data_IF_562552310544
#
_entry.id   IF_562552310544
#
_cell.length_a   1.000
_cell.length_b   1.000
_cell.length_c   1.000
_cell.angle_alpha   90.00
_cell.angle_beta   90.00
_cell.angle_gamma   90.00
#
_symmetry.space_group_name_H-M   'P 1'
#
loop_
_entity.id
_entity.type
_entity.pdbx_description
1 polymer ?
#
# COMPACT_ATOMS: atom_id res chain seq x y z
N UNK A 1 -21.28 21.76 -11.97
CA UNK A 1 -19.85 20.87 -12.22
C UNK A 1 -20.19 19.17 -12.27
N UNK A 2 -19.14 18.84 -12.99
CA UNK A 2 -19.34 17.54 -12.90
C UNK A 2 -18.30 16.21 -11.81
N UNK A 3 -18.74 15.49 -11.83
CA UNK A 3 -17.56 14.67 -10.75
C UNK A 3 -17.53 13.32 -11.62
N UNK A 4 -16.21 12.83 -11.85
CA UNK A 4 -15.69 11.48 -13.19
C UNK A 4 -15.18 10.79 -11.74
N UNK A 5 -15.42 9.63 -11.73
CA UNK A 5 -14.80 8.52 -10.72
C UNK A 5 -14.17 7.69 -11.39
N UNK A 6 -12.76 7.55 -10.66
CA UNK A 6 -11.56 6.58 -11.21
C UNK A 6 -12.21 5.23 -10.94
N UNK A 7 -11.84 3.93 -12.10
CA UNK A 7 -12.47 2.71 -12.23
C UNK A 7 -11.01 1.57 -12.12
N UNK A 8 -10.56 1.03 -11.60
CA UNK A 8 -11.08 1.15 -9.81
C UNK A 8 -10.41 1.97 -9.32
N UNK A 9 -11.11 1.97 -8.13
CA UNK A 9 -10.33 3.31 -7.09
C UNK A 9 -11.04 2.30 -5.67
N UNK A 10 -10.18 2.77 -3.88
CA UNK A 10 -10.41 2.16 -3.11
C UNK A 10 -10.42 0.88 -2.70
N UNK A 11 -10.62 -0.20 -1.65
CA UNK A 11 -10.02 -1.11 -1.22
C UNK A 11 -9.38 -1.84 -2.24
N UNK A 12 -8.38 -2.74 -2.26
CA UNK A 12 -7.33 -3.65 -2.88
C UNK A 12 -8.24 -5.29 -2.07
N UNK A 13 -7.86 -6.30 -2.88
CA UNK A 13 -7.97 -7.32 -1.90
C UNK A 13 -7.07 -7.66 -0.44
N UNK A 14 -5.98 -7.71 -0.86
CA UNK A 14 -5.18 -7.51 0.68
C UNK A 14 -5.58 -6.89 1.68
N UNK A 15 -5.91 -5.68 1.52
CA UNK A 15 -6.31 -4.62 2.84
C UNK A 15 -8.01 -5.06 3.45
N UNK A 16 -8.59 -4.91 2.00
CA UNK A 16 -9.97 -6.26 2.53
C UNK A 16 -10.00 -6.74 3.26
N UNK A 17 -9.29 -8.24 3.24
CA UNK A 17 -8.52 -9.05 3.95
C UNK A 17 -7.80 -8.48 5.12
N UNK A 18 -6.89 -8.10 5.31
CA UNK A 18 -6.54 -7.82 6.28
C UNK A 18 -7.83 -6.87 7.41
N UNK A 19 -8.12 -6.05 7.14
CA UNK A 19 -9.47 -5.46 7.49
C UNK A 19 -10.21 -6.26 8.13
N UNK A 20 -10.95 -7.18 7.20
CA UNK A 20 -11.98 -8.51 7.79
C UNK A 20 -10.90 -9.04 9.22
N UNK A 21 -9.90 -9.74 8.48
CA UNK A 21 -9.38 -10.27 9.72
C UNK A 21 -9.13 -9.55 11.17
N UNK A 22 -9.19 -8.35 11.03
CA UNK A 22 -8.98 -7.44 12.08
C UNK A 22 -10.47 -7.90 12.64
N UNK A 23 -11.23 -7.36 11.83
CA UNK A 23 -12.58 -6.83 12.41
C UNK A 23 -13.39 -8.50 13.03
N UNK A 24 -12.97 -9.41 12.71
CA UNK A 24 -13.63 -10.81 13.15
C UNK A 24 -12.33 -11.42 14.50
N UNK A 25 -11.46 -11.18 14.34
CA UNK A 25 -11.05 -11.41 15.74
C UNK A 25 -11.02 -10.30 16.78
N UNK A 26 -11.22 -9.13 16.88
CA UNK A 26 -11.79 -8.41 17.57
C UNK A 26 -13.38 -8.76 18.44
N UNK A 27 -14.48 -8.96 17.13
CA UNK A 27 -15.54 -9.74 17.99
C UNK A 27 -15.04 -11.03 18.37
N UNK A 28 -14.52 -12.11 17.90
CA UNK A 28 -14.37 -13.11 18.71
C UNK A 28 -13.53 -13.20 20.14
N UNK A 29 -12.93 -12.29 20.03
CA UNK A 29 -12.11 -11.93 21.80
C UNK A 29 -12.94 -10.54 22.50
N UNK A 30 -13.75 -9.85 21.99
CA UNK A 30 -14.38 -8.85 22.39
C UNK A 30 -14.67 -9.45 24.14
N UNK A 31 -14.22 -8.10 25.14
CA UNK A 31 -14.72 -8.66 26.54
C UNK A 31 -13.92 -9.87 27.11
N UNK A 32 -12.62 -10.43 26.24
CA UNK A 32 -12.08 -11.61 26.65
C UNK A 32 -10.46 -11.53 26.72
N UNK A 33 -10.37 -11.12 25.40
CA UNK A 33 -8.82 -10.87 25.59
C UNK A 33 -8.44 -9.63 24.41
N UNK A 34 -7.29 -8.89 24.82
CA UNK A 34 -6.64 -7.46 23.97
C UNK A 34 -6.38 -7.69 22.76
N UNK A 35 -7.07 -7.30 21.85
CA UNK A 35 -6.49 -7.04 20.77
C UNK A 35 -5.26 -6.18 20.38
N UNK A 36 -4.33 -6.47 19.38
CA UNK A 36 -3.26 -6.14 19.32
C UNK A 36 -2.83 -5.99 17.78
N UNK A 37 -1.94 -4.53 17.27
CA UNK A 37 -2.35 -5.02 15.80
C UNK A 37 -0.72 -4.06 15.92
N UNK A 38 0.43 -4.56 15.61
CA UNK A 38 1.78 -4.19 15.18
C UNK A 38 1.62 -3.63 14.12
N UNK A 39 2.04 -2.17 14.51
CA UNK A 39 1.94 -0.74 13.59
C UNK A 39 0.35 -0.65 13.10
N UNK A 40 0.02 -0.14 12.06
CA UNK A 40 -1.16 0.09 11.52
C UNK A 40 -1.69 -0.76 10.83
N UNK A 41 -2.89 -1.57 10.82
CA UNK A 41 -3.58 -2.85 9.75
C UNK A 41 -3.08 -2.41 8.70
N UNK A 42 -3.73 -1.31 8.23
CA UNK A 42 -3.59 -0.41 7.10
C UNK A 42 -2.87 1.04 6.93
N UNK A 43 -2.28 1.43 5.71
CA UNK A 43 -2.17 3.22 6.39
C UNK A 43 -3.13 4.12 5.78
N UNK A 44 -4.39 4.12 6.52
CA UNK A 44 -5.47 4.70 6.50
C UNK A 44 -6.00 5.60 7.89
N UNK A 45 -5.92 6.48 8.52
CA UNK A 45 -6.80 7.36 9.23
C UNK A 45 -8.09 6.86 9.87
N UNK A 46 -8.91 6.94 9.07
CA UNK A 46 -9.98 6.65 9.30
C UNK A 46 -9.95 4.87 9.38
N UNK A 47 -9.52 4.52 9.33
CA UNK A 47 -9.79 2.78 9.41
C UNK A 47 -9.31 2.45 11.11
N UNK A 48 -7.84 3.27 11.28
CA UNK A 48 -7.04 3.25 12.30
C UNK A 48 -7.53 3.79 13.54
N UNK A 49 -8.45 4.98 13.38
CA UNK A 49 -9.21 5.58 14.53
C UNK A 49 -10.34 5.05 14.73
N UNK A 50 -10.95 4.68 13.74
CA UNK A 50 -12.21 3.47 13.98
C UNK A 50 -12.20 2.30 14.82
N UNK A 51 -10.70 1.32 14.33
CA UNK A 51 -10.56 0.36 14.92
C UNK A 51 -10.39 0.36 16.79
N UNK A 52 -9.62 1.60 16.90
CA UNK A 52 -8.77 2.52 18.35
C UNK A 52 -10.23 2.65 18.63
N UNK A 53 -11.18 3.01 18.48
CA UNK A 53 -12.46 3.54 19.34
C UNK A 53 -13.28 2.25 19.72
N UNK A 54 -13.34 1.15 18.78
CA UNK A 54 -13.88 0.01 18.93
C UNK A 54 -12.78 -0.50 19.90
N UNK A 55 -12.00 -0.67 20.37
CA UNK A 55 -10.83 -1.14 21.40
C UNK A 55 -9.63 -1.99 20.88
N UNK A 56 -9.37 -1.50 19.67
CA UNK A 56 -8.12 -2.34 19.06
C UNK A 56 -6.66 -0.99 19.57
N UNK A 57 -5.86 -2.05 20.37
CA UNK A 57 -4.69 -1.37 20.69
C UNK A 57 -3.19 -1.36 19.35
N UNK A 58 -2.84 -0.37 18.89
CA UNK A 58 -2.21 -0.72 18.13
C UNK A 58 -0.60 -0.29 18.49
N UNK A 59 0.29 -1.05 18.64
CA UNK A 59 1.70 -1.04 19.20
C UNK A 59 2.76 -0.79 17.40
N UNK A 60 3.56 -0.36 18.59
CA UNK A 60 5.43 -0.02 18.03
C UNK A 60 5.60 -0.38 17.61
N UNK A 61 6.26 -1.76 18.75
CA UNK A 61 7.20 -2.96 18.66
C UNK A 61 6.13 -4.39 19.29
N UNK A 62 6.81 -5.26 19.89
CA UNK A 62 6.36 -6.37 20.38
C UNK A 62 6.15 -6.58 21.95
N UNK A 63 7.06 -5.45 22.30
CA UNK A 63 7.41 -5.24 23.84
C UNK A 63 6.34 -4.27 24.44
N UNK A 64 5.52 -3.75 23.72
CA UNK A 64 4.80 -2.76 23.76
C UNK A 64 3.49 -3.31 24.19
N UNK A 65 3.49 -4.84 23.75
CA UNK A 65 2.39 -5.89 24.18
C UNK A 65 2.49 -6.13 25.46
N UNK A 66 1.46 -5.41 26.34
CA UNK A 66 1.36 -5.28 27.82
C UNK A 66 0.70 -6.46 28.88
N UNK A 67 -0.23 -6.92 27.56
CA UNK A 67 -0.51 -8.49 28.04
C UNK A 67 -0.53 -9.30 26.82
N UNK A 68 0.60 -10.43 27.50
CA UNK A 68 0.55 -12.06 27.08
C UNK A 68 -0.24 -12.46 26.61
N UNK A 69 -1.17 -12.61 27.19
CA UNK A 69 -2.60 -13.34 26.82
C UNK A 69 -3.67 -12.29 25.93
N UNK A 70 -2.97 -11.32 25.51
CA UNK A 70 -3.11 -10.65 23.90
C UNK A 70 -3.12 -11.53 22.72
N UNK A 71 -4.43 -11.15 21.58
CA UNK A 71 -3.78 -11.43 20.27
C UNK A 71 -2.90 -10.26 19.44
N UNK A 72 -2.11 -10.88 18.92
CA UNK A 72 -1.28 -9.77 17.89
C UNK A 72 -1.52 -10.16 16.45
N UNK A 73 -1.69 -9.17 15.87
CA UNK A 73 -2.00 -9.10 14.67
C UNK A 73 -1.05 -8.17 13.85
N UNK A 74 -0.42 -9.10 12.56
CA UNK A 74 0.89 -8.53 11.98
C UNK A 74 -0.03 -7.51 10.84
N UNK A 75 0.35 -6.68 10.50
CA UNK A 75 -0.56 -5.66 9.70
C UNK A 75 -0.61 -6.06 7.90
N UNK A 76 -0.65 -6.03 7.08
CA UNK A 76 -1.07 -6.06 5.37
C UNK A 76 0.37 -5.85 4.96
N UNK A 77 1.21 -5.24 5.41
CA UNK A 77 2.33 -4.94 5.02
C UNK A 77 3.16 -5.74 5.36
N UNK A 78 3.45 -6.67 6.35
CA UNK A 78 4.22 -7.55 6.51
C UNK A 78 4.94 -7.44 7.61
N UNK A 79 6.19 -8.20 8.47
CA UNK A 79 7.01 -8.14 9.06
C UNK A 79 8.33 -8.98 8.51
N UNK A 80 9.20 -8.60 9.38
CA UNK A 80 10.80 -9.16 9.55
C UNK A 80 10.63 -10.60 10.23
N UNK A 81 11.34 -11.62 10.29
CA UNK A 81 11.71 -12.96 10.42
C UNK A 81 11.80 -13.11 12.06
N UNK A 82 12.68 -11.26 12.32
CA UNK A 82 13.13 -11.57 13.96
C UNK A 82 11.59 -11.06 14.43
N UNK A 83 11.28 -10.36 14.22
CA UNK A 83 9.76 -10.21 15.09
C UNK A 83 8.74 -11.70 14.68
N UNK A 84 8.49 -11.98 14.02
CA UNK A 84 7.90 -13.61 14.07
C UNK A 84 8.38 -14.61 14.98
N UNK A 85 10.00 -14.15 15.07
CA UNK A 85 10.69 -14.96 16.56
C UNK A 85 10.35 -14.18 17.37
N UNK A 86 10.42 -13.10 17.58
CA UNK A 86 10.23 -12.22 18.68
C UNK A 86 8.86 -12.62 19.52
N UNK A 87 7.62 -12.52 18.64
CA UNK A 87 6.39 -12.79 19.24
C UNK A 87 6.06 -14.06 19.66
N UNK A 88 7.05 -15.63 18.77
CA UNK A 88 6.77 -17.01 19.02
C UNK A 88 7.68 -17.04 20.49
N UNK A 89 8.75 -16.24 20.78
CA UNK A 89 9.97 -16.47 22.08
C UNK A 89 8.82 -15.71 23.35
N UNK A 90 8.13 -14.72 23.19
CA UNK A 90 7.39 -14.02 24.02
C UNK A 90 6.16 -15.11 24.75
N UNK A 91 5.80 -15.83 23.50
CA UNK A 91 4.78 -16.50 23.62
C UNK A 91 3.18 -16.12 23.63
N UNK A 92 3.36 -14.41 22.54
CA UNK A 92 1.98 -14.19 21.85
C UNK A 92 1.44 -14.83 20.95
N UNK A 93 0.31 -14.78 21.06
CA UNK A 93 -0.49 -15.48 20.02
C UNK A 93 -0.74 -14.57 19.00
N UNK A 94 -0.19 -15.01 17.60
CA UNK A 94 -0.66 -13.98 16.68
C UNK A 94 -1.18 -15.04 15.08
N UNK A 95 -2.04 -13.49 14.83
CA UNK A 95 -3.05 -13.81 13.30
C UNK A 95 -1.28 -13.02 12.25
N UNK A 96 -1.37 -13.54 11.04
CA UNK A 96 -0.31 -13.09 10.01
C UNK A 96 -1.62 -12.16 9.12
N UNK A 97 -1.67 -11.08 8.86
CA UNK A 97 -2.79 -9.91 8.15
C UNK A 97 -1.85 -10.07 6.38
N UNK A 98 -1.20 -10.17 6.61
CA UNK A 98 0.40 -10.04 5.46
C UNK A 98 -0.89 -10.34 4.97
N UNK A 99 -0.22 -9.09 3.34
CA UNK A 99 -1.27 -9.69 1.92
C UNK A 99 -0.56 -10.62 1.36
N UNK A 100 -0.91 -11.38 0.44
CA UNK A 100 -0.02 -12.94 -0.12
C UNK A 100 0.74 -12.12 -1.28
N UNK A 101 0.60 -10.90 -2.00
CA UNK A 101 1.34 -10.35 -2.59
C UNK A 101 2.90 -10.11 -1.86
N UNK A 102 2.57 -9.38 -0.59
CA UNK A 102 3.51 -9.48 -0.04
C UNK A 102 4.51 -10.27 0.40
N UNK A 103 3.48 -11.24 1.21
CA UNK A 103 3.91 -12.70 1.39
C UNK A 103 4.96 -13.28 -0.45
N UNK A 104 4.36 -13.16 -1.30
CA UNK A 104 5.01 -13.86 -2.73
C UNK A 104 6.32 -12.87 -2.54
N UNK A 105 6.59 -11.71 -2.47
CA UNK A 105 7.84 -11.07 -2.65
C UNK A 105 8.62 -11.14 -1.49
N UNK A 106 8.37 -12.06 0.10
CA UNK A 106 8.99 -12.25 1.03
C UNK A 106 9.75 -13.67 0.77
N UNK A 107 8.98 -14.48 -0.35
CA UNK A 107 9.18 -15.86 -0.51
C UNK A 107 10.14 -15.53 -1.76
N UNK A 108 10.13 -14.41 -3.05
CA UNK A 108 10.96 -13.99 -3.73
C UNK A 108 12.58 -13.80 -3.40
N UNK A 109 12.64 -13.22 -2.45
CA UNK A 109 13.73 -12.10 -1.80
C UNK A 109 14.05 -13.29 -1.10
N UNK A 110 13.76 -14.39 -0.61
CA UNK A 110 14.77 -15.43 0.38
C UNK A 110 14.89 -16.54 -0.80
N UNK A 111 14.10 -16.79 -1.60
CA UNK A 111 14.43 -17.68 -2.74
C UNK A 111 15.78 -17.73 -3.60
N UNK A 112 16.13 -15.91 -3.75
CA UNK A 112 16.96 -15.54 -4.00
C UNK A 112 18.44 -15.57 -3.28
N UNK A 113 18.08 -15.31 -2.19
CA UNK A 113 19.25 -14.99 -1.39
C UNK A 113 19.66 -16.87 -1.30
N UNK A 114 18.56 -17.78 -1.28
CA UNK A 114 19.24 -19.38 -0.93
C UNK A 114 19.53 -19.91 -2.18
N UNK A 115 19.81 -19.17 -3.54
CA UNK A 115 20.28 -19.40 -4.54
C UNK A 115 22.23 -18.50 -4.81
N UNK A 116 22.06 -17.83 -3.50
CA UNK A 116 23.39 -17.28 -3.60
C UNK A 116 23.89 -15.72 -4.14
N UNK A 117 22.54 -15.28 -4.45
CA UNK A 117 22.82 -13.78 -5.50
C UNK A 117 22.34 -12.69 -4.24
N UNK A 118 23.42 -11.84 -4.69
CA UNK A 118 23.25 -10.86 -4.11
C UNK A 118 21.84 -10.23 -4.34
N UNK A 119 21.35 -9.39 -3.55
CA UNK A 119 19.86 -9.15 -3.91
C UNK A 119 19.84 -7.18 -3.77
N UNK A 120 18.61 -6.94 -4.57
CA UNK A 120 18.63 -5.58 -4.57
C UNK A 120 17.63 -5.38 -4.48
N UNK A 121 16.93 -4.61 -3.71
CA UNK A 121 15.10 -4.31 -3.52
C UNK A 121 14.89 -2.94 -3.90
N UNK A 122 13.82 -2.64 -4.67
CA UNK A 122 13.61 -1.60 -5.24
C UNK A 122 12.38 -1.03 -4.47
N UNK A 123 12.54 -0.07 -3.91
CA UNK A 123 11.35 0.81 -2.65
C UNK A 123 12.04 1.67 -1.71
N UNK A 124 11.17 2.49 -1.02
CA UNK A 124 11.31 3.18 -0.29
C UNK A 124 11.55 3.13 1.48
N UNK A 125 12.97 3.66 1.79
CA UNK A 125 13.67 2.92 2.89
C UNK A 125 12.62 2.89 4.26
N UNK A 126 12.45 3.79 4.34
CA UNK A 126 11.60 3.75 5.78
C UNK A 126 10.13 3.08 5.44
N UNK A 127 9.39 2.48 4.42
CA UNK A 127 8.15 1.65 4.26
C UNK A 127 8.33 0.80 4.83
N UNK A 128 7.36 0.42 5.80
CA UNK A 128 6.61 -0.84 6.35
C UNK A 128 7.46 -2.32 5.97
N UNK A 129 6.87 -2.22 4.38
CA UNK A 129 7.12 -3.39 3.61
C UNK A 129 8.64 -3.10 3.58
N UNK A 130 8.97 -2.57 3.18
CA UNK A 130 10.66 -2.63 2.71
C UNK A 130 11.28 -3.17 3.88
N UNK A 131 10.91 -2.55 5.16
CA UNK A 131 11.59 -3.31 6.20
C UNK A 131 11.53 -4.64 6.70
N UNK A 132 10.20 -5.26 6.19
CA UNK A 132 9.51 -6.51 6.43
C UNK A 132 10.56 -7.29 5.38
N UNK A 133 10.50 -6.69 3.77
CA UNK A 133 11.07 -7.27 3.28
C UNK A 133 12.81 -7.70 3.21
N UNK A 134 13.32 -6.63 3.91
CA UNK A 134 14.89 -6.57 4.12
C UNK A 134 15.01 -7.98 5.25
N UNK A 135 14.01 -7.93 6.42
CA UNK A 135 14.28 -9.19 7.29
C UNK A 135 13.70 -10.27 7.22
N UNK A 136 13.83 -10.53 5.78
CA UNK A 136 13.19 -11.97 5.47
C UNK A 136 15.16 -12.48 5.00
N UNK A 137 15.92 -11.79 5.22
CA UNK A 137 17.03 -12.69 4.39
C UNK A 137 18.35 -11.54 5.42
N UNK A 138 19.30 -12.53 6.01
CA UNK A 138 20.08 -12.49 6.67
C UNK A 138 21.53 -11.87 6.43
N UNK A 139 21.35 -11.26 4.98
CA UNK A 139 23.14 -10.46 4.69
C UNK A 139 21.32 -9.13 3.96
N UNK A 140 23.25 -7.81 4.01
CA UNK A 140 22.48 -6.97 3.65
C UNK A 140 21.63 -7.24 2.10
N UNK A 141 20.96 -6.49 2.42
CA UNK A 141 19.84 -6.13 0.87
C UNK A 141 20.42 -4.73 0.44
N UNK A 142 20.71 -4.36 -0.84
CA UNK A 142 21.31 -3.02 -1.10
C UNK A 142 19.87 -2.36 -1.80
N UNK A 143 19.21 -1.27 -1.06
CA UNK A 143 18.29 -0.56 -1.40
C UNK A 143 18.19 0.02 -2.50
N UNK A 144 17.46 0.16 -3.50
CA UNK A 144 17.49 1.23 -4.73
C UNK A 144 15.53 2.26 -4.60
N UNK A 145 15.97 3.54 -4.77
CA UNK A 145 14.89 4.25 -4.74
C UNK A 145 14.60 5.32 -6.02
N UNK A 146 16.33 5.38 -6.47
CA UNK A 146 15.89 6.50 -7.52
C UNK A 146 16.65 5.83 -9.08
N UNK A 147 17.02 7.01 -9.38
CA UNK A 147 18.17 6.46 -11.06
C UNK A 147 19.67 6.94 -10.18
N UNK A 148 19.49 7.78 -9.52
CA UNK A 148 20.97 8.40 -9.05
C UNK A 148 21.40 6.68 -8.25
N UNK A 149 20.57 6.24 -7.10
CA UNK A 149 21.20 5.01 -6.57
C UNK A 149 21.36 3.73 -7.16
N UNK A 150 20.77 3.40 -8.86
CA UNK A 150 20.88 3.08 -9.49
C UNK A 150 22.43 3.33 -10.09
N UNK A 151 23.31 4.33 -10.36
CA UNK A 151 24.01 4.78 -10.38
C UNK A 151 25.30 5.05 -10.14
N UNK A 152 25.16 5.22 -8.50
CA UNK A 152 26.02 5.06 -7.64
C UNK A 152 26.38 3.32 -6.96
N UNK A 153 25.33 2.42 -7.62
CA UNK A 153 25.03 1.11 -7.13
C UNK A 153 26.39 0.37 -7.11
N UNK A 154 27.23 -0.14 -5.64
CA UNK A 154 28.01 -0.83 -5.40
C UNK A 154 27.41 -2.56 -5.12
N UNK A 155 28.44 -3.37 -6.48
CA UNK A 155 28.36 -5.20 -6.19
C UNK A 155 29.08 -5.69 -5.68
N UNK A 156 29.29 -6.72 -5.05
CA UNK A 156 30.10 -8.10 -5.71
C UNK A 156 30.61 -8.24 -6.57
N UNK A 157 29.54 -8.95 -6.92
CA UNK A 157 29.63 -9.96 -8.45
C UNK A 157 28.32 -9.25 -9.41
N UNK A 158 28.73 -8.66 -10.40
CA UNK A 158 27.39 -7.65 -11.38
C UNK A 158 26.63 -8.96 -11.89
N UNK A 159 27.74 -9.87 -12.25
CA UNK A 159 26.86 -11.29 -13.02
C UNK A 159 26.03 -12.54 -12.13
N UNK A 160 26.06 -12.07 -10.48
CA UNK A 160 25.23 -12.86 -9.34
C UNK A 160 24.48 -11.90 -8.40
N UNK A 161 23.47 -11.20 -9.61
CA UNK A 161 22.45 -10.04 -9.12
C UNK A 161 21.03 -10.97 -9.07
N UNK A 162 20.03 -10.00 -8.06
CA UNK A 162 18.90 -10.34 -8.79
C UNK A 162 18.26 -9.28 -7.43
N UNK A 163 16.83 -8.58 -8.65
CA UNK A 163 16.38 -8.00 -7.52
C UNK A 163 14.56 -8.23 -7.10
N UNK A 164 14.38 -7.24 -6.20
CA UNK A 164 12.66 -7.44 -5.99
C UNK A 164 12.15 -6.02 -5.95
N UNK A 165 10.95 -6.13 -5.74
CA UNK A 165 10.32 -4.58 -5.92
C UNK A 165 9.12 -4.22 -4.64
N UNK A 166 8.79 -3.52 -4.21
CA UNK A 166 7.76 -2.84 -3.14
C UNK A 166 6.16 -3.03 -3.77
N UNK A 167 5.66 -3.37 -3.19
CA UNK A 167 4.50 -3.68 -4.24
C UNK A 167 3.76 -2.45 -4.98
N UNK A 168 3.76 -1.32 -4.11
CA UNK A 168 3.03 0.24 -4.34
C UNK A 168 3.90 1.27 -4.93
N UNK A 169 4.81 0.92 -5.37
CA UNK A 169 5.56 1.67 -5.95
C UNK A 169 5.07 2.45 -7.18
N UNK A 170 5.41 3.48 -7.80
CA UNK A 170 4.88 4.06 -9.26
C UNK A 170 5.51 2.93 -10.52
N UNK A 171 4.57 3.15 -11.69
CA UNK A 171 4.66 1.79 -12.15
C UNK A 171 5.96 2.26 -13.37
N UNK A 172 5.96 3.56 -13.42
CA UNK A 172 6.87 3.85 -14.76
C UNK A 172 8.19 4.22 -14.41
N UNK A 173 8.33 4.88 -13.06
CA UNK A 173 9.45 4.78 -12.11
C UNK A 173 10.10 3.74 -12.00
N UNK A 174 9.41 2.79 -11.65
CA UNK A 174 10.34 1.42 -11.63
C UNK A 174 10.72 0.39 -12.85
N UNK A 175 9.74 0.90 -13.70
CA UNK A 175 10.31 0.53 -15.14
C UNK A 175 11.54 1.23 -15.51
N UNK A 176 11.75 2.14 -15.02
CA UNK A 176 12.89 3.15 -16.03
C UNK A 176 14.26 2.52 -14.84
N UNK A 177 13.96 2.24 -13.78
CA UNK A 177 14.62 1.68 -12.28
C UNK A 177 14.96 0.43 -12.78
N UNK A 178 14.38 -0.28 -13.48
CA UNK A 178 14.71 -1.89 -13.95
C UNK A 178 15.35 -1.77 -14.81
N UNK A 179 15.11 -0.92 -15.80
CA UNK A 179 16.08 -0.89 -17.42
C UNK A 179 17.05 0.02 -17.26
N UNK A 180 17.19 0.80 -16.20
CA UNK A 180 18.84 0.87 -16.25
C UNK A 180 19.74 -0.12 -15.49
N UNK A 181 19.02 -1.08 -14.47
CA UNK A 181 19.71 -1.74 -13.70
C UNK A 181 20.21 -2.99 -14.61
N UNK A 182 19.25 -3.52 -15.21
CA UNK A 182 19.41 -4.31 -16.45
C UNK A 182 20.18 -3.91 -17.64
N UNK A 183 20.28 -2.48 -17.73
CA UNK A 183 21.66 -1.98 -18.85
C UNK A 183 23.01 -1.83 -17.83
N UNK A 184 23.17 -1.64 -16.71
CA UNK A 184 24.63 -1.82 -16.02
C UNK A 184 24.47 -3.65 -15.73
N UNK A 185 23.52 -4.21 -15.62
CA UNK A 185 23.93 -5.58 -14.72
C UNK A 185 23.02 -6.62 -16.16
N UNK A 186 23.36 -7.03 -17.07
CA UNK A 186 22.76 -7.32 -18.19
C UNK A 186 22.25 -8.92 -17.42
N UNK A 187 23.07 -9.52 -16.50
CA UNK A 187 22.71 -10.85 -15.95
C UNK A 187 22.13 -10.85 -14.81
N UNK A 188 21.55 -9.18 -14.32
CA UNK A 188 20.24 -9.45 -13.46
C UNK A 188 19.35 -9.99 -13.07
N UNK A 189 18.33 -11.01 -12.45
CA UNK A 189 17.52 -12.01 -12.56
C UNK A 189 16.44 -10.94 -11.77
N UNK A 190 15.27 -11.01 -11.89
CA UNK A 190 14.58 -10.00 -10.73
C UNK A 190 12.98 -10.78 -11.67
N UNK A 191 11.70 -10.44 -11.08
CA UNK A 191 10.76 -10.69 -11.52
C UNK A 191 10.16 -9.33 -12.67
N UNK A 192 9.42 -9.67 -12.94
CA UNK A 192 8.55 -9.44 -14.43
C UNK A 192 7.90 -8.06 -13.49
N UNK A 193 7.85 -6.45 -13.78
CA UNK A 193 6.91 -5.72 -13.67
C UNK A 193 5.99 -6.14 -13.37
N UNK A 194 5.41 -6.85 -13.54
CA UNK A 194 3.80 -7.32 -12.84
C UNK A 194 3.86 -7.89 -11.58
N UNK A 195 4.85 -8.00 -10.86
CA UNK A 195 5.47 -7.99 -9.34
C UNK A 195 4.53 -6.76 -8.76
N UNK A 196 5.00 -5.10 -9.18
CA UNK A 196 3.68 -4.44 -8.53
C UNK A 196 2.90 -4.86 -8.35
N UNK A 197 1.88 -4.93 -7.92
CA UNK A 197 0.33 -5.35 -7.29
C UNK A 197 -0.26 -4.79 -8.48
N UNK A 198 -1.61 -6.03 -8.27
CA UNK A 198 -2.75 -5.62 -9.94
C UNK A 198 -2.69 -3.99 -9.50
N UNK A 199 -3.44 -4.23 -7.84
CA UNK A 199 -4.45 -3.08 -7.50
C UNK A 199 -3.43 -1.64 -8.09
N UNK A 200 -2.13 -1.93 -7.42
CA UNK A 200 -1.13 0.15 -7.65
C UNK A 200 -1.65 -0.05 -9.21
N UNK A 201 -1.26 -1.02 -9.97
CA UNK A 201 -1.50 -0.93 -11.46
C UNK A 201 -2.34 -0.63 -12.04
N UNK A 202 -3.87 -0.99 -11.73
CA UNK A 202 -4.75 -0.77 -12.12
C UNK A 202 -5.34 0.66 -11.75
N UNK A 203 -4.82 1.05 -10.89
CA UNK A 203 -5.48 2.62 -9.81
C UNK A 203 -4.05 3.53 -10.92
N UNK A 204 -3.36 3.63 -11.04
CA UNK A 204 -2.36 4.32 -11.37
C UNK A 204 -2.95 4.45 -12.95
N UNK A 205 -3.12 3.41 -13.59
CA UNK A 205 -4.07 3.28 -14.92
C UNK A 205 -5.08 4.03 -14.67
N UNK A 206 -5.93 3.89 -14.01
CA UNK A 206 -7.39 4.42 -14.13
C UNK A 206 -7.08 5.96 -14.00
N UNK A 207 -6.10 6.47 -12.76
CA UNK A 207 -5.86 7.84 -12.34
C UNK A 207 -4.86 8.11 -14.17
N UNK A 208 -4.04 7.31 -14.86
CA UNK A 208 -3.40 8.68 -15.97
C UNK A 208 -4.38 8.89 -16.96
N UNK A 209 -5.48 7.88 -16.93
CA UNK A 209 -7.24 8.12 -18.14
C UNK A 209 -7.78 9.79 -17.26
N UNK A 210 -7.89 9.25 -15.74
CA UNK A 210 -8.63 10.42 -15.25
C UNK A 210 -8.17 11.76 -15.44
N UNK A 211 -7.20 11.86 -15.42
CA UNK A 211 -6.07 13.01 -15.71
C UNK A 211 -6.55 14.13 -16.67
N UNK A 212 -6.63 13.71 -18.05
CA UNK A 212 -7.08 13.81 -19.00
C UNK A 212 -8.67 14.29 -19.58
N UNK A 213 -9.25 13.94 -18.46
CA UNK A 213 -10.62 14.37 -18.30
C UNK A 213 -11.52 15.45 -17.25
N UNK A 214 -10.39 15.95 -16.39
CA UNK A 214 -11.04 16.62 -15.31
C UNK A 214 -10.15 17.81 -14.93
N UNK A 215 -10.23 18.93 -14.72
CA UNK A 215 -9.31 20.23 -14.05
C UNK A 215 -9.03 19.71 -12.74
N UNK A 216 -8.84 19.24 -11.87
CA UNK A 216 -8.66 18.76 -10.38
C UNK A 216 -8.70 17.25 -10.28
N UNK A 217 -8.02 16.92 -9.94
CA UNK A 217 -8.47 15.55 -8.87
C UNK A 217 -7.94 15.46 -7.57
N UNK A 218 -9.21 15.05 -6.91
CA UNK A 218 -9.05 14.50 -5.86
C UNK A 218 -8.71 13.43 -5.10
N UNK A 219 -7.98 13.13 -4.28
CA UNK A 219 -7.53 11.66 -4.30
C UNK A 219 -7.87 11.57 -2.88
N UNK A 220 -8.70 10.66 -2.45
CA UNK A 220 -9.13 9.87 -0.58
C UNK A 220 -7.87 9.08 -0.29
N UNK A 221 -6.83 9.48 0.50
CA UNK A 221 -6.05 9.08 1.22
C UNK A 221 -5.05 9.55 2.41
N UNK A 222 -4.47 8.81 2.91
CA UNK A 222 -3.78 9.25 4.02
C UNK A 222 -2.30 9.46 3.56
N UNK A 223 -1.88 10.08 4.40
CA UNK A 223 0.02 10.94 4.24
C UNK A 223 0.76 9.89 4.28
N UNK A 224 0.34 8.66 4.98
CA UNK A 224 1.49 7.79 4.85
C UNK A 224 1.09 6.37 4.09
N UNK A 225 0.05 6.62 3.17
CA UNK A 225 -0.28 5.69 2.10
C UNK A 225 0.71 5.83 1.05
N UNK A 226 1.46 5.17 1.13
CA UNK A 226 2.58 5.32 -0.56
C UNK A 226 1.59 4.85 -1.83
N UNK A 227 1.03 4.28 -1.86
CA UNK A 227 0.07 3.96 -2.85
C UNK A 227 -0.70 5.14 -3.28
N UNK A 228 -1.43 6.00 -2.26
CA UNK A 228 -2.05 7.24 -2.25
C UNK A 228 -1.06 7.96 -2.97
N UNK A 229 -0.18 8.65 -2.29
CA UNK A 229 0.44 9.49 -3.32
C UNK A 229 1.58 9.27 -4.27
N UNK A 230 1.57 8.27 -4.71
CA UNK A 230 1.84 7.47 -6.02
C UNK A 230 0.67 8.03 -7.19
N UNK A 231 -0.85 8.40 -6.83
CA UNK A 231 -1.71 8.30 -7.67
C UNK A 231 -1.76 9.93 -7.78
N UNK A 232 -1.22 10.32 -6.52
CA UNK A 232 -1.03 11.96 -6.70
C UNK A 232 0.16 12.60 -7.32
N UNK A 233 1.32 12.49 -7.07
CA UNK A 233 2.32 12.43 -7.99
C UNK A 233 2.01 11.86 -9.40
N UNK A 234 1.54 10.89 -9.90
CA UNK A 234 1.55 10.79 -10.85
C UNK A 234 0.60 12.23 -11.20
N UNK A 235 -0.69 12.27 -10.63
CA UNK A 235 -1.43 13.53 -11.62
C UNK A 235 -0.60 14.87 -11.63
N UNK A 236 0.23 14.86 -10.60
CA UNK A 236 0.93 16.47 -10.50
C UNK A 236 2.25 16.33 -12.04
N UNK A 237 2.80 15.12 -12.18
CA UNK A 237 3.73 14.75 -13.32
C UNK A 237 3.04 14.99 -14.38
N UNK A 238 1.47 14.30 -14.88
CA UNK A 238 0.75 14.91 -16.03
C UNK A 238 0.50 16.27 -15.89
N UNK A 239 0.96 17.46 -15.00
CA UNK A 239 0.47 19.00 -14.88
C UNK A 239 -1.24 19.25 -14.61
N UNK A 240 -1.65 17.96 -14.25
CA UNK A 240 -3.16 18.14 -13.46
C UNK A 240 -2.98 18.82 -12.14
N UNK A 241 -3.55 19.74 -11.33
CA UNK A 241 -3.69 20.09 -9.96
C UNK A 241 -4.68 18.74 -9.26
N UNK A 242 -3.50 18.58 -8.53
CA UNK A 242 -4.11 17.77 -7.71
C UNK A 242 -4.11 17.48 -5.68
N UNK A 243 -4.51 16.87 -5.33
CA UNK A 243 -4.93 17.12 -3.61
C UNK A 243 -5.39 15.01 -3.25
N UNK A 244 -4.30 14.76 -2.36
CA UNK A 244 -4.49 13.97 -1.69
C UNK A 244 -5.56 14.43 0.03
N UNK A 245 -6.20 13.71 0.19
CA UNK A 245 -7.10 14.15 1.18
C UNK A 245 -7.66 13.04 2.66
N UNK A 246 -8.05 13.34 3.05
CA UNK A 246 -7.79 12.06 4.40
C UNK A 246 -9.60 11.69 4.36
N UNK A 247 -10.57 12.59 4.15
CA UNK A 247 -11.82 12.84 4.02
C UNK A 247 -12.27 14.38 3.58
N UNK A 248 -13.16 14.40 3.43
CA UNK A 248 -14.30 15.71 2.76
C UNK A 248 -14.10 16.81 3.57
N UNK A 249 -13.79 16.90 4.82
CA UNK A 249 -13.34 17.91 5.23
C UNK A 249 -11.91 18.68 5.00
N UNK A 250 -10.86 17.97 4.93
CA UNK A 250 -9.49 18.38 4.18
C UNK A 250 -10.04 18.95 2.74
N UNK A 251 -11.00 19.07 1.98
CA UNK A 251 -10.96 19.79 0.98
C UNK A 251 -11.24 21.53 1.39
N UNK A 252 -10.38 22.20 0.51
CA UNK A 252 -10.32 23.47 0.44
C UNK A 252 -11.20 24.09 -0.59
N UNK A 253 -12.21 24.77 -0.70
CA UNK A 253 -13.60 25.33 -1.33
C UNK A 253 -12.95 26.19 -2.91
N UNK A 254 -11.63 27.08 -2.21
CA UNK A 254 -10.88 27.65 -2.97
C UNK A 254 -10.41 26.79 -4.23
N UNK A 255 -10.26 25.73 -3.90
CA UNK A 255 -9.36 24.79 -5.10
C UNK A 255 -10.92 23.78 -5.86
N UNK A 256 -11.73 24.64 -6.01
CA UNK A 256 -12.76 24.31 -7.20
C UNK A 256 -13.50 25.46 -7.00
N UNK A 257 -12.90 26.97 -7.22
CA UNK A 257 -13.42 27.87 -7.95
C UNK A 257 -13.25 27.67 -9.19
N UNK A 258 -13.68 28.15 -9.99
CA UNK A 258 -13.72 28.01 -11.93
C UNK A 258 -13.78 26.80 -12.55
N UNK A 259 -13.38 25.69 -11.39
CA UNK A 259 -13.59 24.20 -11.99
C UNK A 259 -14.83 23.64 -12.80
N UNK A 260 -15.15 22.91 -13.48
CA UNK A 260 -15.93 22.83 -14.32
C UNK A 260 -15.84 20.77 -14.04
N UNK A 261 -15.19 20.38 -14.05
CA UNK A 261 -15.22 18.94 -13.89
C UNK A 261 -14.02 18.54 -12.72
N UNK A 262 -14.30 17.81 -11.58
CA UNK A 262 -13.61 17.41 -10.71
C UNK A 262 -13.80 15.68 -11.08
N UNK A 263 -12.20 15.30 -10.67
CA UNK A 263 -11.63 13.84 -10.82
C UNK A 263 -11.86 13.31 -9.15
N UNK A 264 -12.88 12.18 -9.35
CA UNK A 264 -12.65 11.53 -7.85
C UNK A 264 -11.57 9.81 -8.03
N UNK A 265 -10.48 9.33 -7.18
CA UNK A 265 -9.90 8.33 -7.20
C UNK A 265 -9.17 8.46 -5.19
N UNK A 266 -9.19 6.87 -4.81
CA UNK A 266 -8.84 6.52 -3.86
C UNK A 266 -7.91 5.45 -3.64
N UNK A 267 -7.03 5.85 -2.96
CA UNK A 267 -5.91 4.66 -2.63
C UNK A 267 -6.46 3.20 -2.08
N UNK A 268 -5.33 2.23 -2.26
CA UNK A 268 -6.08 0.82 -1.78
C UNK A 268 -6.49 0.89 -0.50
N UNK A 269 -5.99 1.63 0.34
CA UNK A 269 -6.18 1.73 1.93
C UNK A 269 -8.02 2.72 1.99
N UNK A 270 -8.25 3.18 1.16
CA UNK A 270 -9.84 4.27 1.17
C UNK A 270 -10.65 3.44 1.32
N UNK A 271 -11.28 3.51 2.53
CA UNK A 271 -12.85 2.74 2.17
C UNK A 271 -13.94 3.37 1.03
N UNK A 272 -15.16 3.28 0.51
CA UNK A 272 -15.68 3.56 -0.09
C UNK A 272 -16.34 4.55 0.55
N UNK A 273 -17.03 4.76 1.42
CA UNK A 273 -17.67 5.82 2.33
C UNK A 273 -17.09 7.43 2.36
N UNK A 274 -15.72 6.88 2.57
CA UNK A 274 -14.99 8.31 2.36
C UNK A 274 -15.27 8.79 1.09
N UNK A 275 -15.22 8.51 -0.08
CA UNK A 275 -15.35 8.49 -1.15
C UNK A 275 -16.69 8.89 -1.64
N UNK A 276 -18.26 8.31 -1.11
CA UNK A 276 -19.51 8.74 -1.10
C UNK A 276 -19.81 10.08 0.24
N UNK A 277 -19.31 9.97 1.09
CA UNK A 277 -19.02 11.18 1.88
C UNK A 277 -18.42 12.71 1.07
N UNK A 278 -17.19 12.84 0.30
CA UNK A 278 -16.92 13.57 -0.32
C UNK A 278 -17.85 13.96 -1.66
N UNK A 279 -18.07 12.89 -2.34
CA UNK A 279 -19.06 12.98 -3.51
C UNK A 279 -20.41 13.96 -3.05
N UNK A 280 -21.15 13.46 -2.10
CA UNK A 280 -22.15 13.91 -1.05
C UNK A 280 -21.66 15.54 -0.67
N UNK A 281 -20.58 16.14 -0.52
CA UNK A 281 -20.48 17.26 -0.18
C UNK A 281 -20.09 18.11 -0.86
N UNK A 282 -19.53 17.79 -2.14
CA UNK A 282 -19.51 18.25 -3.32
C UNK A 282 -20.69 18.35 -3.81
N UNK A 283 -21.79 17.80 -4.22
CA UNK A 283 -23.05 17.56 -4.33
C UNK A 283 -24.10 18.90 -3.81
N UNK A 284 -24.04 18.77 -2.35
CA UNK A 284 -24.59 20.01 -1.98
C UNK A 284 -24.07 21.21 -2.12
N UNK A 285 -22.35 21.12 -2.20
CA UNK A 285 -21.86 22.47 -1.99
C UNK A 285 -21.82 22.92 -3.27
N UNK A 286 -22.47 22.45 -4.98
CA UNK A 286 -22.19 22.50 -6.06
C UNK A 286 -23.17 22.49 -7.26
N UNK A 287 -24.08 21.76 -6.58
CA UNK A 287 -25.02 21.11 -7.91
C UNK A 287 -24.43 19.78 -8.59
N UNK A 288 -23.84 19.02 -8.43
CA UNK A 288 -22.53 18.25 -9.17
C UNK A 288 -23.76 17.32 -10.08
N UNK A 289 -23.11 16.81 -11.51
CA UNK A 289 -23.84 15.76 -11.82
C UNK A 289 -22.54 14.38 -11.51
N UNK A 290 -22.67 13.36 -11.54
CA UNK A 290 -22.00 12.03 -11.02
C UNK A 290 -21.88 11.17 -12.96
N UNK A 291 -20.50 11.04 -12.85
CA UNK A 291 -20.11 9.76 -13.80
C UNK A 291 -19.23 8.95 -13.47
N UNK A 292 -19.37 7.59 -13.59
CA UNK A 292 -17.93 6.51 -13.29
C UNK A 292 -17.41 6.62 -15.16
N UNK A 293 -15.93 6.56 -14.77
CA UNK A 293 -15.05 6.83 -16.43
C UNK A 293 -15.23 5.49 -17.07
N UNK A 294 -15.34 5.28 -18.50
CA UNK A 294 -15.61 4.42 -19.37
C UNK A 294 -14.44 3.42 -19.30
N UNK A 295 -14.69 2.27 -19.39
CA UNK A 295 -13.31 0.97 -19.85
C UNK A 295 -12.19 0.92 -18.67
N UNK A 296 -13.15 1.26 -17.53
CA UNK A 296 -12.12 0.50 -16.30
C UNK A 296 -11.74 -0.38 -16.14
N UNK A 297 -11.25 -1.08 -15.36
CA UNK A 297 -10.90 -2.63 -14.82
C UNK A 297 -11.67 -3.35 -13.84
N UNK A 298 -12.15 -4.41 -14.56
CA UNK A 298 -12.87 -5.27 -13.32
C UNK A 298 -11.56 -5.61 -12.96
N UNK A 299 -11.94 -5.88 -11.05
CA UNK A 299 -11.00 -6.41 -9.88
C UNK A 299 -11.97 -7.51 -9.77
N UNK A 300 -11.21 -9.09 -9.81
CA UNK A 300 -12.25 -10.14 -9.35
C UNK A 300 -11.33 -11.05 -8.62
N UNK A 301 -10.18 -10.25 -7.87
CA UNK A 301 -9.71 -10.94 -7.18
C UNK A 301 -9.61 -11.08 -5.78
N UNK A 302 -9.93 -12.21 -5.02
CA UNK A 302 -10.25 -12.12 -3.77
C UNK A 302 -9.05 -13.04 -2.49
N UNK A 303 -8.43 -12.44 -1.77
CA UNK A 303 -8.00 -13.40 -0.78
C UNK A 303 -8.78 -14.27 0.04
N UNK A 304 -8.90 -15.35 0.75
CA UNK A 304 -9.33 -16.28 1.64
C UNK A 304 -8.88 -15.74 2.97
N UNK A 305 -9.59 -15.31 3.81
CA UNK A 305 -9.08 -15.83 5.44
C UNK A 305 -8.61 -17.27 5.94
N UNK A 306 -7.95 -17.11 6.18
CA UNK A 306 -7.41 -18.71 7.04
C UNK A 306 -7.32 -18.99 8.27
N UNK A 307 -7.64 -19.35 9.18
CA UNK A 307 -7.31 -20.01 10.58
C UNK A 307 -7.52 -18.61 11.07
N UNK A 308 -8.05 -18.32 11.61
CA UNK A 308 -7.75 -16.69 12.67
C UNK A 308 -7.50 -17.50 14.14
N UNK A 309 -7.09 -18.88 14.10
CA UNK A 309 -7.35 -18.94 15.20
C UNK A 309 -8.63 -19.59 15.20
#
# INVERSE_FOLDING_TARGET
>A
MEIILAEPRGFCAGVKRAIDMLAITLEKYKGKRQVYVLHEIVHNKYIVEDFKEQGVVFVSSIEDVKDNNGILIFSAHGVSKNIEEEAKRNGIQVIDATCPLVGKVHKEAKRHKDNGRELILIGHEAHPEVIGIRGRVDNLITLVGTMEDVHNLKVKNPDNLSYVTQTTLSVDDTKEIIAALKLRFPKITGPDLRNICYATQNRQSAVKKLVDLVDIVLIIGSKNSSNSNRLLDLCITKGRRAYLVDNYSCVNKNWLQGIKKVGITAGASAPNILVDELIDYLKISMSAKISVMSGGITENVKFRITDLV
#
